data_IF_471822972115
#
_entry.id   IF_471822972115
#
_cell.length_a   1.000
_cell.length_b   1.000
_cell.length_c   1.000
_cell.angle_alpha   90.00
_cell.angle_beta   90.00
_cell.angle_gamma   90.00
#
_symmetry.space_group_name_H-M   'P 1'
#
loop_
_entity.id
_entity.type
_entity.pdbx_description
1 polymer ?
#
# COMPACT_ATOMS: atom_id res chain seq x y z
N UNK A 1 9.07 21.06 -1.60
CA UNK A 1 9.03 19.64 -2.30
C UNK A 1 8.32 18.92 -2.24
N UNK A 2 8.31 18.32 -3.72
CA UNK A 2 7.02 17.74 -3.81
C UNK A 2 7.20 15.88 -3.58
N UNK A 3 6.59 15.29 -2.83
CA UNK A 3 6.91 13.69 -2.94
C UNK A 3 5.67 12.93 -3.35
N UNK A 4 6.21 11.42 -3.79
CA UNK A 4 5.61 11.05 -4.48
C UNK A 4 5.87 9.63 -4.13
N UNK A 5 4.73 9.01 -3.53
CA UNK A 5 4.85 7.76 -2.48
C UNK A 5 3.99 6.48 -3.29
N UNK A 6 4.60 5.27 -3.30
CA UNK A 6 3.91 4.12 -3.42
C UNK A 6 3.52 3.88 -2.35
N UNK A 7 2.46 3.43 -2.35
CA UNK A 7 1.74 2.66 -1.56
C UNK A 7 0.46 1.78 -1.15
N UNK A 8 0.40 0.77 0.02
CA UNK A 8 -0.83 -0.13 -0.03
C UNK A 8 -0.58 -0.53 1.23
N UNK A 9 -1.88 -1.13 1.70
CA UNK A 9 -2.03 -1.81 2.69
C UNK A 9 -1.64 -0.72 4.00
N UNK A 10 -1.86 -1.04 5.67
CA UNK A 10 -2.32 -0.30 6.93
C UNK A 10 -0.86 0.40 6.81
N UNK A 11 0.13 -0.72 6.65
CA UNK A 11 1.74 -0.04 7.60
C UNK A 11 2.06 1.63 6.15
N UNK A 12 1.60 1.01 5.12
CA UNK A 12 1.79 2.53 4.16
C UNK A 12 0.94 3.69 4.34
N UNK A 13 -0.48 3.28 5.13
CA UNK A 13 -1.37 4.44 5.39
C UNK A 13 -1.12 4.99 6.42
N UNK A 14 -0.12 4.32 7.95
CA UNK A 14 0.40 5.06 8.78
C UNK A 14 1.26 5.94 8.86
N UNK A 15 2.25 5.53 7.57
CA UNK A 15 3.40 5.92 7.24
C UNK A 15 3.19 7.39 6.38
N UNK A 16 1.94 7.07 5.71
CA UNK A 16 1.33 8.56 5.29
C UNK A 16 0.76 9.68 5.90
N UNK A 17 0.00 8.92 7.12
CA UNK A 17 0.00 9.84 7.88
C UNK A 17 1.45 10.67 8.60
N UNK A 18 1.96 9.87 8.97
CA UNK A 18 3.20 10.91 9.50
C UNK A 18 3.77 11.39 8.49
N UNK A 19 3.52 11.36 7.38
CA UNK A 19 3.95 12.48 6.11
C UNK A 19 4.00 13.63 6.33
N UNK A 20 2.35 13.18 6.12
CA UNK A 20 1.43 14.65 5.99
C UNK A 20 1.32 15.24 7.12
N UNK A 21 1.87 15.24 8.12
CA UNK A 21 1.83 15.61 9.84
C UNK A 21 3.17 16.24 10.00
N UNK A 22 4.17 15.87 9.07
CA UNK A 22 5.80 16.65 8.78
C UNK A 22 5.69 17.46 7.29
N UNK A 23 5.12 17.46 6.55
CA UNK A 23 5.25 18.49 5.24
C UNK A 23 3.96 18.73 5.24
N UNK A 24 3.73 19.42 4.10
CA UNK A 24 2.32 20.39 3.72
C UNK A 24 1.69 19.40 2.88
N UNK A 25 0.64 18.68 3.14
CA UNK A 25 -0.25 17.91 2.50
C UNK A 25 -0.70 17.84 0.91
N UNK A 26 -0.39 18.97 0.72
CA UNK A 26 -0.72 19.49 -0.76
C UNK A 26 0.69 18.90 -1.59
N UNK A 27 1.57 19.27 -0.99
CA UNK A 27 2.84 18.44 -1.81
C UNK A 27 2.96 17.33 -1.59
N UNK A 28 2.59 16.10 -0.96
CA UNK A 28 2.00 14.62 -1.01
C UNK A 28 1.16 14.16 -2.26
N UNK A 29 1.81 13.59 -3.20
CA UNK A 29 0.81 12.34 -4.12
C UNK A 29 1.15 11.09 -3.57
N UNK A 30 0.05 10.07 -3.26
CA UNK A 30 0.11 8.61 -2.87
C UNK A 30 -0.46 7.70 -4.02
N UNK A 31 -0.22 7.26 -4.52
CA UNK A 31 -0.03 6.10 -5.51
C UNK A 31 -0.02 4.94 -5.08
N UNK A 32 -1.81 4.51 -5.16
CA UNK A 32 -2.25 3.88 -4.22
C UNK A 32 -2.81 2.18 -4.95
N UNK A 33 -1.92 1.34 -4.36
CA UNK A 33 -2.54 0.16 -4.25
C UNK A 33 -3.79 -0.28 -5.15
N UNK A 34 -4.34 -1.02 -6.37
CA UNK A 34 -5.66 -1.41 -6.42
C UNK A 34 -5.83 -3.19 -6.98
N UNK A 35 -4.52 -3.51 -6.70
CA UNK A 35 -4.22 -4.98 -7.12
C UNK A 35 -5.34 -6.11 -6.17
N UNK A 36 -5.56 -5.54 -4.92
CA UNK A 36 -6.74 -6.37 -3.98
C UNK A 36 -7.86 -5.72 -3.64
N UNK A 37 -8.41 -4.86 -5.17
CA UNK A 37 -10.02 -4.25 -5.25
C UNK A 37 -10.41 -5.65 -5.49
N UNK A 38 -11.74 -5.36 -5.24
CA UNK A 38 -12.97 -7.01 -5.12
C UNK A 38 -14.18 -6.57 -5.29
N UNK A 39 -15.12 -7.09 -5.19
CA UNK A 39 -16.73 -6.64 -5.43
C UNK A 39 -17.32 -7.81 -4.38
N UNK A 40 -17.77 -7.16 -3.60
CA UNK A 40 -18.48 -7.65 -1.94
C UNK A 40 -19.63 -7.28 -1.92
N UNK A 41 -20.51 -8.59 -2.29
CA UNK A 41 -22.01 -7.98 -1.91
C UNK A 41 -22.48 -7.05 -2.96
N UNK A 42 -22.14 -7.21 -4.62
CA UNK A 42 -22.20 -6.17 -5.73
C UNK A 42 -21.51 -4.88 -5.32
N UNK A 43 -21.11 -4.70 -4.57
CA UNK A 43 -20.62 -3.43 -4.43
C UNK A 43 -18.90 -3.64 -4.80
N UNK A 44 -18.64 -2.25 -4.74
CA UNK A 44 -17.07 -2.17 -5.67
C UNK A 44 -16.38 -1.64 -3.91
N UNK A 45 -15.38 -2.91 -3.56
CA UNK A 45 -14.35 -2.00 -2.80
C UNK A 45 -12.82 -2.20 -3.32
N UNK A 46 -12.47 -1.21 -2.07
CA UNK A 46 -11.03 -0.73 -2.84
C UNK A 46 -10.02 -0.60 -1.39
N UNK A 47 -9.34 -1.44 -0.89
CA UNK A 47 -9.13 -2.23 0.59
C UNK A 47 -8.01 -0.75 1.17
N UNK A 48 -7.23 -0.31 0.10
CA UNK A 48 -5.63 0.07 0.14
C UNK A 48 -6.17 1.44 0.06
N UNK A 49 -6.92 1.37 -1.10
CA UNK A 49 -7.44 3.21 -1.17
C UNK A 49 -7.82 4.13 -0.09
N UNK A 50 -9.17 2.79 0.53
CA UNK A 50 -10.04 3.00 1.77
C UNK A 50 -9.20 3.26 2.71
N UNK A 51 -8.22 2.19 3.00
CA UNK A 51 -7.52 2.44 4.26
C UNK A 51 -6.52 3.52 4.26
N UNK A 52 -5.68 4.29 3.20
CA UNK A 52 -5.55 5.50 3.29
C UNK A 52 -6.27 6.53 3.37
N UNK A 53 -7.49 6.75 2.70
CA UNK A 53 -7.70 7.56 3.23
C UNK A 53 -8.74 7.82 4.54
N UNK A 54 -9.38 6.70 4.76
CA UNK A 54 -9.32 6.65 6.17
C UNK A 54 -8.77 7.36 7.35
N UNK A 55 -6.88 6.59 6.82
CA UNK A 55 -6.01 7.18 7.87
C UNK A 55 -5.95 8.81 7.66
N UNK A 56 -5.75 9.16 6.57
CA UNK A 56 -5.72 10.67 6.23
C UNK A 56 -6.61 11.68 6.66
N UNK A 57 -7.96 11.07 6.41
CA UNK A 57 -9.29 11.67 7.28
C UNK A 57 -9.39 12.08 8.92
N UNK A 58 -8.61 11.16 9.14
CA UNK A 58 -8.72 10.76 10.64
C UNK A 58 -9.66 9.90 11.41
N UNK A 59 -9.92 8.90 10.58
CA UNK A 59 -11.29 7.94 10.82
C UNK A 59 -11.04 6.69 10.83
N UNK A 60 -9.88 6.33 10.89
CA UNK A 60 -9.65 4.95 10.62
C UNK A 60 -9.61 4.67 12.04
N UNK A 61 -10.21 2.96 12.15
CA UNK A 61 -9.89 2.42 13.92
C UNK A 61 -8.46 2.31 13.79
N UNK A 62 -7.87 2.79 14.70
CA UNK A 62 -6.44 2.36 15.27
C UNK A 62 -6.31 1.62 16.12
N UNK A 63 -7.52 1.12 17.42
CA UNK A 63 -7.46 -0.10 18.07
C UNK A 63 -7.82 -1.77 17.04
N UNK A 64 -8.42 -1.41 16.12
CA UNK A 64 -8.95 -2.82 14.90
C UNK A 64 -7.87 -2.83 14.54
N UNK A 65 -7.28 -1.21 13.96
CA UNK A 65 -6.01 -1.28 13.09
C UNK A 65 -6.72 -1.67 11.50
N UNK A 66 -7.72 -1.87 11.28
CA UNK A 66 -8.08 -1.65 9.68
C UNK A 66 -9.77 -1.38 9.74
N UNK A 67 -10.10 -0.68 8.78
CA UNK A 67 -11.32 -0.12 8.93
C UNK A 67 -11.86 1.13 9.32
N UNK A 68 -13.16 0.98 9.09
CA UNK A 68 -13.49 3.00 10.13
C UNK A 68 -13.77 2.99 11.21
N UNK A 69 -13.76 4.24 11.86
CA UNK A 69 -13.82 3.72 13.61
C UNK A 69 -15.47 4.40 13.06
N UNK A 70 -16.22 4.01 14.76
CA UNK A 70 -17.50 4.11 15.09
C UNK A 70 -18.42 3.17 14.16
N UNK A 71 -18.07 2.26 13.65
CA UNK A 71 -18.62 0.99 12.92
C UNK A 71 -19.88 0.69 13.30
N UNK A 72 -21.23 0.53 13.03
CA UNK A 72 -22.14 -0.78 13.57
C UNK A 72 -21.92 -1.66 12.39
N UNK A 73 -23.14 -2.96 12.99
CA UNK A 73 -22.99 -4.15 11.46
C UNK A 73 -24.05 -4.40 11.93
N UNK A 74 -25.13 -3.45 11.83
CA UNK A 74 -26.49 -4.37 11.22
C UNK A 74 -26.48 -4.99 9.84
N UNK A 75 -26.04 -4.28 8.93
CA UNK A 75 -26.65 -4.93 7.33
C UNK A 75 -25.90 -5.95 7.42
N UNK A 76 -24.72 -6.09 7.73
CA UNK A 76 -23.93 -7.42 7.70
C UNK A 76 -24.56 -8.24 8.67
N UNK A 77 -25.10 -8.57 9.73
CA UNK A 77 -25.60 -8.94 10.58
C UNK A 77 -26.90 -9.85 10.05
N UNK A 78 -27.56 -8.90 9.06
CA UNK A 78 -28.88 -9.11 8.32
C UNK A 78 -28.25 -10.05 7.13
N UNK A 79 -27.76 -9.63 6.69
CA UNK A 79 -26.84 -9.89 5.01
C UNK A 79 -26.56 -11.96 5.88
N UNK A 80 -25.73 -11.91 7.05
CA UNK A 80 -25.79 -13.35 7.33
C UNK A 80 -26.39 -14.15 7.85
N UNK A 81 -27.58 -13.48 8.58
CA UNK A 81 -28.94 -13.99 9.41
C UNK A 81 -30.25 -14.16 7.82
N UNK A 82 -29.75 -13.77 6.50
CA UNK A 82 -30.27 -14.49 5.52
C UNK A 82 -29.38 -15.05 4.56
N UNK A 83 -28.23 -15.49 5.37
CA UNK A 83 -27.72 -16.33 4.41
C UNK A 83 -26.44 -15.97 3.62
N UNK A 84 -26.02 -14.85 3.13
CA UNK A 84 -25.64 -14.14 2.89
C UNK A 84 -24.33 -14.11 3.07
N UNK A 85 -23.57 -13.92 2.23
CA UNK A 85 -22.07 -14.21 2.71
C UNK A 85 -21.45 -12.82 3.39
N UNK A 86 -20.59 -13.24 4.41
CA UNK A 86 -20.25 -12.49 5.37
C UNK A 86 -18.79 -12.45 6.05
N UNK A 87 -18.22 -13.08 5.46
CA UNK A 87 -16.46 -13.16 5.35
C UNK A 87 -15.58 -12.17 5.13
N UNK A 88 -16.12 -11.03 4.18
CA UNK A 88 -15.63 -9.88 4.34
C UNK A 88 -15.94 -8.91 4.68
N UNK A 89 -15.70 -8.16 5.90
CA UNK A 89 -16.25 -7.90 7.02
C UNK A 89 -16.55 -6.03 6.59
N UNK A 90 -17.56 -5.48 6.30
CA UNK A 90 -17.97 -4.40 5.77
C UNK A 90 -19.01 -3.59 7.25
N UNK A 91 -18.43 -2.21 7.48
CA UNK A 91 -19.59 -1.50 8.59
C UNK A 91 -20.43 -0.88 7.88
N UNK A 92 -21.41 -0.44 8.53
CA UNK A 92 -22.49 0.56 7.86
C UNK A 92 -22.00 1.73 7.60
N UNK A 93 -21.07 2.68 8.33
CA UNK A 93 -20.61 3.65 7.16
C UNK A 93 -19.95 3.11 6.12
N UNK A 94 -19.07 2.37 6.32
CA UNK A 94 -18.36 1.73 5.14
C UNK A 94 -18.87 1.72 4.01
N UNK A 95 -19.81 0.50 4.14
CA UNK A 95 -21.01 0.42 3.18
C UNK A 95 -21.37 1.37 2.19
N UNK A 96 -21.61 2.66 3.20
CA UNK A 96 -22.11 4.35 2.86
C UNK A 96 -21.10 4.70 1.71
N UNK A 97 -20.08 4.52 1.72
CA UNK A 97 -18.56 4.82 1.06
C UNK A 97 -18.85 3.81 -0.14
N UNK A 98 -18.86 2.80 -0.12
CA UNK A 98 -19.33 1.60 -1.19
C UNK A 98 -20.16 1.83 -1.95
N UNK A 99 -21.60 1.96 -1.31
CA UNK A 99 -22.65 2.31 -2.47
C UNK A 99 -22.37 3.41 -3.43
N UNK A 100 -21.68 4.85 -2.51
CA UNK A 100 -21.23 5.67 -3.79
C UNK A 100 -20.40 5.06 -4.46
N UNK A 101 -19.29 4.79 -4.34
CA UNK A 101 -18.13 4.33 -5.01
C UNK A 101 -18.61 3.66 -6.45
N UNK A 102 -19.73 2.38 -5.87
CA UNK A 102 -19.99 1.43 -7.10
C UNK A 102 -21.13 2.43 -7.61
N UNK A 103 -21.91 2.96 -7.40
CA UNK A 103 -22.87 4.22 -8.07
C UNK A 103 -22.25 4.82 -9.52
N UNK A 104 -20.77 5.15 -9.12
CA UNK A 104 -20.22 6.24 -10.08
C UNK A 104 -19.35 5.40 -10.93
N UNK A 105 -18.35 4.54 -10.35
CA UNK A 105 -18.11 3.33 -11.29
C UNK A 105 -19.15 2.67 -12.88
N UNK A 106 -20.19 2.57 -12.29
CA UNK A 106 -21.29 2.15 -12.69
C UNK A 106 -21.87 3.03 -13.42
N UNK A 107 -21.87 4.32 -13.52
CA UNK A 107 -22.47 5.26 -14.31
C UNK A 107 -20.57 5.66 -15.38
N UNK A 108 -19.69 4.84 -15.21
CA UNK A 108 -18.57 5.36 -16.31
C UNK A 108 -17.78 6.05 -15.89
N UNK A 109 -17.65 6.72 -14.57
CA UNK A 109 -17.01 7.31 -14.15
C UNK A 109 -15.38 6.66 -13.60
N UNK A 110 -14.31 6.99 -13.60
CA UNK A 110 -13.03 6.43 -13.41
C UNK A 110 -12.89 6.71 -11.87
N UNK A 111 -12.52 5.26 -11.33
CA UNK A 111 -11.78 5.71 -10.15
C UNK A 111 -11.07 6.73 -9.88
N UNK A 112 -9.92 7.12 -10.30
CA UNK A 112 -9.19 8.31 -10.06
C UNK A 112 -9.93 9.04 -9.77
N UNK A 113 -11.29 9.67 -10.52
CA UNK A 113 -12.37 10.86 -10.14
C UNK A 113 -12.76 10.30 -8.87
N UNK A 114 -13.52 9.21 -8.95
CA UNK A 114 -14.52 8.48 -7.67
C UNK A 114 -13.20 9.03 -6.71
N UNK A 115 -12.05 8.70 -6.68
CA UNK A 115 -11.52 8.79 -5.03
C UNK A 115 -11.03 10.25 -5.18
N UNK A 116 -10.31 10.95 -5.79
CA UNK A 116 -10.53 12.69 -5.90
C UNK A 116 -11.67 12.97 -4.56
N UNK A 117 -12.89 12.30 -5.70
CA UNK A 117 -14.02 13.16 -4.91
C UNK A 117 -14.19 12.89 -3.51
N UNK A 118 -14.06 11.45 -3.30
CA UNK A 118 -14.26 10.78 -1.93
C UNK A 118 -13.16 11.60 -0.98
N UNK A 119 -11.51 11.63 -1.75
CA UNK A 119 -10.84 12.30 -0.16
C UNK A 119 -11.21 14.13 -0.15
N UNK A 120 -11.65 14.61 -1.13
CA UNK A 120 -12.13 16.06 -0.96
C UNK A 120 -13.36 16.42 -0.04
N UNK A 121 -14.22 15.08 0.04
CA UNK A 121 -15.13 15.26 0.84
C UNK A 121 -15.00 14.89 1.68
N UNK A 122 -14.37 14.00 2.33
CA UNK A 122 -13.10 13.92 3.90
C UNK A 122 -12.02 14.71 4.15
N UNK A 123 -12.38 15.75 3.50
CA UNK A 123 -11.21 16.84 3.90
C UNK A 123 -9.52 16.31 3.88
N UNK A 124 -9.72 15.84 3.03
CA UNK A 124 -8.11 15.23 2.60
C UNK A 124 -7.16 15.71 1.51
N UNK A 125 -6.44 16.90 2.16
CA UNK A 125 -5.36 17.68 1.15
C UNK A 125 -4.24 17.03 0.21
N UNK A 126 -4.00 16.09 0.57
CA UNK A 126 -3.03 14.88 0.02
C UNK A 126 -3.80 14.53 -1.37
N UNK A 127 -2.87 14.11 -2.41
CA UNK A 127 -3.47 13.95 -3.64
C UNK A 127 -3.27 11.79 -3.60
N UNK A 128 -4.72 11.29 -3.62
CA UNK A 128 -4.93 10.33 -3.81
C UNK A 128 -5.39 9.31 -5.09
N UNK A 129 -4.09 8.92 -6.00
CA UNK A 129 -4.28 8.44 -6.99
C UNK A 129 -4.34 6.85 -6.76
N UNK A 130 -5.08 6.25 -7.17
CA UNK A 130 -5.20 5.06 -7.73
C UNK A 130 -3.88 4.37 -8.42
N UNK A 131 -2.98 3.80 -8.91
CA UNK A 131 -2.12 3.02 -10.09
C UNK A 131 -2.92 3.10 -11.08
N UNK A 132 -4.06 2.40 -11.74
CA UNK A 132 -4.61 2.07 -12.41
C UNK A 132 -6.33 2.54 -12.28
N UNK A 133 -7.05 3.08 -13.62
CA UNK A 133 -8.14 3.19 -13.49
C UNK A 133 -9.01 1.51 -14.03
N UNK A 134 -8.17 0.51 -14.86
CA UNK A 134 -8.10 -0.22 -14.97
C UNK A 134 -8.29 -1.26 -13.90
N UNK A 135 -8.86 -3.20 -14.46
CA UNK A 135 -9.00 -4.21 -13.44
C UNK A 135 -7.53 -4.54 -13.40
N UNK A 136 -6.65 -4.22 -12.14
CA UNK A 136 -5.37 -5.06 -12.25
C UNK A 136 -6.16 -5.92 -10.64
N UNK A 137 -5.81 -7.51 -10.61
CA UNK A 137 -5.95 -8.03 -9.32
C UNK A 137 -4.28 -8.96 -9.09
N UNK A 138 -4.27 -9.07 -8.39
CA UNK A 138 -3.74 -9.95 -7.45
C UNK A 138 -3.92 -11.46 -7.06
N UNK A 139 -3.55 -12.25 -7.62
CA UNK A 139 -3.74 -13.54 -7.56
C UNK A 139 -2.53 -14.48 -6.95
N UNK A 140 -2.52 -15.55 -5.88
CA UNK A 140 -1.99 -16.02 -4.98
C UNK A 140 -1.71 -17.46 -5.72
N UNK A 141 -0.96 -18.38 -6.27
CA UNK A 141 -0.73 -19.75 -6.68
C UNK A 141 -0.01 -20.21 -5.48
N UNK A 142 -1.09 -20.86 -4.68
CA UNK A 142 -0.15 -21.94 -3.42
C UNK A 142 -0.51 -23.57 -3.91
N UNK A 143 -0.29 -24.21 -2.79
CA UNK A 143 -0.26 -25.53 -2.80
C UNK A 143 -1.74 -25.59 -3.13
N UNK A 144 -2.15 -25.48 -2.46
CA UNK A 144 -4.11 -25.54 -2.44
C UNK A 144 -5.09 -24.99 -3.16
N UNK A 145 -4.22 -24.51 -3.99
CA UNK A 145 -4.87 -23.60 -5.20
C UNK A 145 -4.72 -22.03 -5.66
N UNK A 146 -5.19 -21.62 -6.30
CA UNK A 146 -5.25 -20.18 -7.26
C UNK A 146 -5.77 -19.22 -6.22
N UNK A 147 -6.08 -18.30 -5.50
CA UNK A 147 -6.75 -17.43 -4.60
C UNK A 147 -6.55 -16.08 -4.82
N UNK A 148 -7.54 -14.97 -5.09
CA UNK A 148 -7.78 -13.95 -4.62
C UNK A 148 -6.89 -12.91 -3.76
N UNK A 149 -6.30 -12.29 -3.79
CA UNK A 149 -5.72 -11.88 -2.59
C UNK A 149 -6.35 -11.61 -1.69
N UNK A 150 -7.54 -11.35 -1.27
CA UNK A 150 -8.41 -10.69 -0.27
C UNK A 150 -9.24 -12.60 0.01
N UNK A 151 -9.51 -13.37 -0.85
CA UNK A 151 -9.90 -14.72 -0.46
C UNK A 151 -8.59 -15.29 -0.01
N UNK A 152 -7.84 -15.01 0.07
CA UNK A 152 -6.49 -15.70 0.79
C UNK A 152 -6.18 -14.77 2.10
N UNK A 153 -6.06 -13.72 2.02
CA UNK A 153 -5.53 -13.14 3.08
C UNK A 153 -7.01 -13.03 4.09
N UNK A 154 -7.86 -12.77 4.02
CA UNK A 154 -8.94 -12.74 4.86
C UNK A 154 -9.95 -13.99 5.12
N UNK A 155 -10.33 -15.00 4.15
CA UNK A 155 -11.38 -15.86 4.34
C UNK A 155 -10.41 -17.15 4.70
N UNK A 156 -9.24 -17.04 3.94
CA UNK A 156 -8.44 -18.01 4.38
C UNK A 156 -7.25 -17.76 5.38
N UNK A 157 -7.56 -16.56 6.01
CA UNK A 157 -6.57 -16.06 7.21
C UNK A 157 -4.67 -16.19 6.67
N UNK A 158 -4.75 -16.21 5.48
CA UNK A 158 -3.05 -16.09 4.83
C UNK A 158 -2.55 -17.47 5.63
N UNK A 159 -2.99 -18.57 5.30
CA UNK A 159 -2.34 -20.16 6.04
C UNK A 159 -1.91 -20.49 4.79
N UNK A 160 -2.31 -20.40 4.03
CA UNK A 160 -1.07 -20.77 2.51
C UNK A 160 -0.07 -20.53 2.29
N UNK A 161 1.29 -20.86 2.18
CA UNK A 161 2.16 -20.81 2.14
C UNK A 161 1.78 -20.35 -0.10
N UNK A 162 2.28 -19.00 -0.01
CA UNK A 162 2.14 -18.42 -1.60
C UNK A 162 3.40 -19.21 -2.40
N UNK A 163 3.16 -19.70 -3.36
CA UNK A 163 4.06 -20.34 -4.31
C UNK A 163 4.55 -19.44 -5.19
N UNK A 164 3.77 -18.24 -5.77
CA UNK A 164 3.94 -17.08 -6.58
C UNK A 164 2.62 -16.03 -6.79
N UNK A 165 3.20 -15.37 -6.80
CA UNK A 165 2.17 -14.30 -6.79
C UNK A 165 1.81 -13.26 -8.71
N UNK A 166 0.55 -13.51 -9.01
CA UNK A 166 0.26 -13.02 -10.94
C UNK A 166 -0.48 -11.83 -10.80
N UNK A 167 -0.19 -10.92 -11.33
CA UNK A 167 -1.09 -9.82 -11.57
C UNK A 167 -1.95 -9.75 -12.75
N UNK A 168 -3.07 -9.84 -12.58
CA UNK A 168 -4.06 -10.25 -13.95
C UNK A 168 -4.47 -8.81 -14.23
N UNK A 169 -4.34 -8.77 -15.46
CA UNK A 169 -4.86 -7.02 -16.23
C UNK A 169 -3.38 -6.23 -16.00
N UNK A 170 -2.54 -6.70 -15.54
CA UNK A 170 -1.54 -5.59 -15.35
C UNK A 170 -1.00 -5.42 -17.07
N UNK A 171 -0.93 -6.39 -18.07
CA UNK A 171 -0.46 -6.48 -19.40
C UNK A 171 -0.84 -5.41 -20.20
N UNK A 172 -1.99 -5.00 -20.08
CA UNK A 172 -3.03 -3.80 -20.33
C UNK A 172 -3.10 -2.13 -19.80
N UNK A 173 -3.15 -2.27 -18.14
CA UNK A 173 -3.24 -1.10 -16.93
C UNK A 173 -2.00 -0.12 -17.83
N UNK A 174 -2.85 1.11 -17.78
CA UNK A 174 -1.62 2.18 -17.79
C UNK A 174 -2.32 3.13 -16.77
N UNK A 175 -1.14 3.77 -16.31
CA UNK A 175 -1.25 4.71 -15.51
C UNK A 175 -2.35 5.22 -15.36
N UNK A 176 -2.78 5.69 -14.25
CA UNK A 176 -4.32 6.24 -13.61
C UNK A 176 -3.70 7.84 -13.78
N UNK A 177 -4.54 8.55 -14.40
CA UNK A 177 -4.65 10.28 -14.70
C UNK A 177 -3.85 11.35 -13.24
N UNK A 178 -2.56 11.63 -13.73
CA UNK A 178 -1.81 12.46 -13.13
C UNK A 178 -0.07 11.49 -12.08
N UNK A 179 -0.20 10.10 -12.38
CA UNK A 179 0.21 9.19 -11.82
C UNK A 179 1.97 9.18 -12.07
N UNK A 180 1.93 9.91 -13.41
CA UNK A 180 3.05 9.46 -14.48
C UNK A 180 3.85 11.26 -14.44
N UNK A 181 2.77 12.52 -13.89
CA UNK A 181 2.82 13.35 -13.74
C UNK A 181 3.71 13.77 -12.17
N UNK A 182 2.87 12.82 -11.58
CA UNK A 182 3.43 12.80 -10.15
C UNK A 182 4.72 12.49 -9.46
N UNK A 183 5.24 11.15 -10.42
CA UNK A 183 6.32 10.77 -10.33
C UNK A 183 7.50 11.21 -11.09
N UNK A 184 7.15 12.57 -12.32
CA UNK A 184 8.15 12.75 -13.16
C UNK A 184 8.54 14.42 -11.65
N UNK A 185 7.36 14.98 -11.36
CA UNK A 185 7.32 16.20 -11.05
C UNK A 185 8.27 15.83 -9.37
N UNK A 186 8.23 14.45 -8.74
CA UNK A 186 8.22 14.58 -7.48
C UNK A 186 10.28 15.05 -7.49
N UNK A 187 10.67 15.62 -5.87
CA UNK A 187 11.67 15.81 -5.43
C UNK A 187 12.13 14.92 -4.92
N UNK A 188 11.22 13.96 -4.48
CA UNK A 188 11.84 12.21 -3.87
C UNK A 188 10.62 11.24 -4.10
N UNK A 189 10.83 10.29 -4.30
CA UNK A 189 10.26 9.01 -4.26
C UNK A 189 10.26 8.06 -3.05
N UNK A 190 9.34 7.54 -2.68
CA UNK A 190 9.43 6.76 -1.62
C UNK A 190 8.52 6.07 -1.76
N UNK A 191 8.42 4.60 -1.57
CA UNK A 191 8.24 3.49 -1.12
C UNK A 191 7.90 3.19 0.18
N UNK A 192 6.87 3.13 0.65
CA UNK A 192 6.01 3.10 1.94
C UNK A 192 6.38 1.59 2.68
N UNK A 193 6.55 1.28 3.92
CA UNK A 193 6.60 0.31 4.62
C UNK A 193 5.36 -0.55 4.14
N UNK A 194 5.77 -1.23 3.34
CA UNK A 194 4.17 -2.01 2.33
C UNK A 194 4.80 -3.49 2.50
N UNK A 195 3.80 -4.21 1.93
CA UNK A 195 4.30 -5.69 1.38
C UNK A 195 5.08 -5.41 0.00
N UNK A 196 6.10 -5.92 -0.31
CA UNK A 196 7.03 -6.16 -1.64
C UNK A 196 6.18 -6.49 -3.00
N UNK A 197 5.02 -7.76 -2.37
CA UNK A 197 4.61 -8.14 -3.52
C UNK A 197 2.89 -8.17 -4.02
N UNK A 198 2.49 -7.83 -3.02
CA UNK A 198 0.78 -7.80 -2.83
C UNK A 198 0.55 -6.06 -2.64
N UNK A 199 1.39 -5.29 -2.19
CA UNK A 199 1.17 -3.68 -2.01
C UNK A 199 1.90 -2.96 -3.01
N UNK A 200 3.00 -3.03 -3.22
CA UNK A 200 4.25 -2.12 -3.84
C UNK A 200 3.64 -3.32 -5.29
N UNK A 201 4.16 -4.67 -5.31
CA UNK A 201 4.33 -5.25 -6.77
C UNK A 201 2.73 -4.78 -7.50
N UNK A 202 1.92 -4.96 -7.20
CA UNK A 202 0.63 -4.35 -8.17
C UNK A 202 0.92 -3.05 -8.84
N UNK A 203 1.65 -2.30 -7.95
CA UNK A 203 1.77 -0.75 -8.48
C UNK A 203 3.11 -0.62 -9.73
N UNK A 204 3.97 -1.98 -9.36
CA UNK A 204 5.22 -2.05 -10.32
C UNK A 204 4.74 -2.89 -11.40
N UNK A 205 3.40 -3.53 -10.86
CA UNK A 205 3.59 -4.59 -12.81
C UNK A 205 2.43 -3.48 -14.04
N UNK A 206 2.31 -2.31 -13.54
CA UNK A 206 2.00 -1.61 -14.04
C UNK A 206 3.30 -0.65 -15.38
N UNK A 207 3.52 -1.34 -16.27
CA UNK A 207 4.70 -1.31 -16.99
C UNK A 207 5.37 0.01 -16.76
N UNK A 208 4.38 1.23 -17.02
CA UNK A 208 4.74 2.87 -17.67
C UNK A 208 5.06 3.07 -15.51
N UNK A 209 4.58 2.79 -15.21
CA UNK A 209 4.87 2.95 -13.64
C UNK A 209 6.00 2.79 -13.18
N UNK A 210 6.57 1.47 -13.74
CA UNK A 210 7.82 0.66 -13.26
C UNK A 210 8.73 1.63 -14.66
N UNK A 211 8.81 1.80 -15.61
CA UNK A 211 9.48 2.19 -16.42
C UNK A 211 9.91 3.46 -16.35
N UNK A 212 8.69 4.50 -15.38
CA UNK A 212 9.15 5.71 -15.20
C UNK A 212 10.24 5.70 -14.36
N UNK A 213 10.35 4.97 -12.73
CA UNK A 213 10.66 4.33 -11.27
C UNK A 213 12.36 4.23 -12.05
N UNK A 214 12.47 3.64 -13.58
CA UNK A 214 13.87 3.01 -13.56
C UNK A 214 14.44 4.25 -14.19
N UNK A 215 13.53 4.91 -15.32
CA UNK A 215 14.44 5.94 -15.49
C UNK A 215 14.18 7.41 -15.30
N UNK A 216 13.96 7.46 -13.59
CA UNK A 216 14.12 8.70 -13.37
C UNK A 216 15.49 8.99 -12.55
N UNK A 217 15.51 10.27 -12.54
CA UNK A 217 16.69 11.15 -12.13
C UNK A 217 16.76 11.39 -10.65
N UNK A 218 15.30 11.60 -9.91
CA UNK A 218 14.54 11.67 -8.32
C UNK A 218 15.39 10.33 -7.65
N UNK A 219 15.75 11.20 -6.64
CA UNK A 219 16.30 9.87 -5.55
C UNK A 219 15.12 9.46 -4.72
N UNK A 220 15.09 7.50 -4.88
CA UNK A 220 13.98 7.15 -4.36
C UNK A 220 14.25 6.14 -2.98
N UNK A 221 13.56 6.37 -2.31
CA UNK A 221 13.80 5.40 -0.90
C UNK A 221 12.68 4.94 -0.58
N UNK A 222 13.20 3.62 -0.59
CA UNK A 222 12.13 2.29 0.19
C UNK A 222 12.34 2.44 2.03
N UNK A 223 11.46 2.33 2.22
CA UNK A 223 11.34 1.63 4.02
C UNK A 223 10.68 0.25 4.29
N UNK A 224 11.67 0.02 5.00
CA UNK A 224 11.55 -1.41 5.56
C UNK A 224 10.27 -1.94 6.28
N UNK A 225 8.97 -3.02 5.82
CA UNK A 225 8.10 -3.24 6.33
C UNK A 225 8.71 -4.56 7.38
N UNK A 226 9.89 -4.65 8.03
CA UNK A 226 10.14 -5.31 8.64
C UNK A 226 10.82 -5.02 9.52
N UNK A 227 11.02 -5.90 10.54
CA UNK A 227 11.60 -5.10 12.39
C UNK A 227 12.30 -6.61 12.44
N UNK A 228 14.11 -6.97 12.66
CA UNK A 228 14.46 -7.95 13.26
C UNK A 228 14.18 -9.39 12.01
N UNK A 229 13.95 -9.09 11.18
CA UNK A 229 13.08 -10.18 9.91
C UNK A 229 11.54 -10.38 9.82
N UNK A 230 11.07 -9.63 11.28
CA UNK A 230 9.38 -9.79 11.58
C UNK A 230 8.25 -8.72 10.84
N UNK A 231 7.49 -9.47 10.01
CA UNK A 231 6.80 -8.60 9.51
C UNK A 231 5.54 -7.67 11.24
N UNK A 232 5.71 -6.19 11.42
CA UNK A 232 4.83 -5.78 12.28
C UNK A 232 3.31 -6.69 12.31
N UNK A 233 3.22 -6.31 10.69
CA UNK A 233 1.54 -6.86 10.53
C UNK A 233 1.39 -7.81 9.28
N UNK A 234 0.59 -8.89 9.33
CA UNK A 234 0.44 -9.14 7.66
C UNK A 234 1.48 -10.35 7.05
N UNK A 235 1.52 -10.48 6.56
CA UNK A 235 2.05 -11.52 5.86
C UNK A 235 3.65 -11.68 4.90
N UNK A 236 4.01 -10.39 5.24
CA UNK A 236 5.12 -9.94 4.30
C UNK A 236 6.29 -10.92 4.84
N UNK A 237 6.43 -11.20 5.88
CA UNK A 237 7.97 -12.13 5.99
C UNK A 237 7.97 -13.31 5.59
N UNK A 238 6.10 -14.25 6.00
CA UNK A 238 6.33 -15.53 4.92
C UNK A 238 6.39 -15.39 3.98
N UNK A 239 6.11 -14.43 3.28
CA UNK A 239 6.26 -14.41 1.55
C UNK A 239 7.22 -13.74 1.21
N UNK A 240 7.99 -13.25 1.98
CA UNK A 240 9.62 -12.74 1.51
C UNK A 240 10.51 -14.19 1.56
N UNK A 241 10.20 -14.81 3.14
CA UNK A 241 10.85 -16.21 3.24
C UNK A 241 10.74 -16.99 1.94
N UNK A 242 9.60 -16.90 1.68
CA UNK A 242 9.20 -18.52 0.51
C UNK A 242 9.74 -17.86 -1.06
N UNK A 243 9.53 -16.56 -1.02
CA UNK A 243 9.93 -16.26 -2.73
C UNK A 243 11.22 -15.46 -2.79
N UNK A 244 12.31 -15.48 -1.72
CA UNK A 244 13.43 -14.79 -1.86
C UNK A 244 14.21 -15.59 -1.03
N UNK A 245 13.68 -16.51 -0.41
CA UNK A 245 14.90 -17.45 0.63
C UNK A 245 15.38 -17.01 1.82
N UNK A 246 14.36 -15.85 2.32
CA UNK A 246 15.18 -15.24 3.41
C UNK A 246 14.09 -13.61 3.80
N UNK A 247 14.39 -13.27 5.28
CA UNK A 247 13.49 -12.06 5.36
C UNK A 247 14.70 -10.99 5.79
N UNK A 248 16.03 -11.06 5.62
CA UNK A 248 16.92 -10.06 5.91
C UNK A 248 16.56 -8.52 4.69
N UNK A 249 16.95 -7.39 5.04
CA UNK A 249 16.82 -6.15 4.72
C UNK A 249 17.64 -6.29 2.87
N UNK A 250 18.74 -7.20 3.08
CA UNK A 250 19.07 -7.36 2.13
C UNK A 250 18.17 -8.32 0.55
N UNK A 251 17.25 -9.58 1.65
CA UNK A 251 16.40 -9.97 0.64
C UNK A 251 15.08 -9.29 -0.02
N UNK A 252 14.73 -7.94 1.00
CA UNK A 252 14.08 -7.06 0.38
C UNK A 252 14.62 -6.41 -0.32
N UNK A 253 15.72 -5.91 -0.20
CA UNK A 253 16.20 -5.07 -1.57
C UNK A 253 15.97 -5.26 -2.63
N UNK A 254 16.38 -7.06 -2.72
CA UNK A 254 16.09 -7.55 -4.27
C UNK A 254 14.86 -7.11 -4.89
N UNK A 255 13.83 -7.48 -4.02
CA UNK A 255 12.66 -7.12 -4.59
C UNK A 255 12.47 -5.35 -5.48
N UNK A 256 13.37 -5.49 -5.22
CA UNK A 256 13.67 -3.78 -6.05
C UNK A 256 14.52 -3.35 -6.89
N UNK A 257 15.16 -4.03 -7.66
CA UNK A 257 16.66 -4.59 -8.54
C UNK A 257 16.41 -2.94 -9.43
N UNK A 258 17.22 -2.23 -8.96
CA UNK A 258 17.24 -0.88 -9.85
C UNK A 258 16.12 0.30 -9.68
N UNK A 259 15.48 0.32 -8.59
CA UNK A 259 14.38 1.29 -8.45
C UNK A 259 14.60 1.45 -7.36
N UNK A 260 15.91 1.44 -6.68
CA UNK A 260 15.79 2.26 -5.40
C UNK A 260 17.11 2.37 -4.84
N UNK A 261 17.11 3.96 -4.57
CA UNK A 261 18.61 4.46 -3.85
C UNK A 261 19.07 3.94 -2.24
N UNK A 262 18.00 4.48 -1.94
CA UNK A 262 18.36 3.99 -0.46
C UNK A 262 17.33 3.30 0.43
N UNK A 263 17.41 2.53 1.58
CA UNK A 263 16.75 1.47 2.51
C UNK A 263 17.16 1.83 3.54
N UNK A 264 15.31 2.56 4.07
CA UNK A 264 15.39 2.77 5.48
C UNK A 264 14.81 1.71 6.28
N UNK A 265 15.97 1.09 7.01
CA UNK A 265 16.01 0.03 8.02
C UNK A 265 15.68 0.12 9.51
N UNK A 266 14.96 -1.37 10.27
CA UNK A 266 14.91 -0.89 12.13
C UNK A 266 16.81 -0.94 12.50
N UNK A 267 16.69 -0.58 13.35
CA UNK A 267 17.80 -0.26 14.09
C UNK A 267 18.07 -2.06 14.68
N UNK A 268 17.27 -2.93 14.79
CA UNK A 268 17.28 -4.42 14.89
C UNK A 268 18.15 -5.12 14.03
N UNK A 269 17.73 -4.43 12.61
CA UNK A 269 18.54 -4.91 11.33
C UNK A 269 20.00 -4.23 10.68
N UNK A 270 20.53 -3.54 11.89
CA UNK A 270 21.67 -2.49 11.54
C UNK A 270 22.78 -3.58 11.01
N UNK A 271 22.62 -5.11 11.71
CA UNK A 271 24.07 -5.90 10.99
C UNK A 271 23.80 -6.25 9.45
N UNK A 272 22.40 -5.92 9.15
CA UNK A 272 22.36 -6.42 7.76
C UNK A 272 22.92 -4.97 7.00
N UNK A 273 23.22 -3.75 7.14
CA UNK A 273 23.43 -2.80 6.48
C UNK A 273 24.63 -3.05 5.55
N UNK A 274 25.57 -3.41 5.91
CA UNK A 274 26.63 -3.60 4.71
C UNK A 274 26.13 -5.13 3.70
N UNK A 275 24.60 -5.87 3.97
CA UNK A 275 24.51 -6.62 2.87
C UNK A 275 23.94 -5.72 2.13
N UNK A 276 23.05 -4.68 2.69
CA UNK A 276 22.63 -3.81 1.54
C UNK A 276 23.42 -3.01 0.45
N UNK A 277 24.67 -2.44 1.24
CA UNK A 277 25.45 -1.36 0.40
C UNK A 277 26.09 -2.37 -0.67
N UNK A 278 26.27 -3.81 -0.11
CA UNK A 278 26.72 -4.71 -1.32
C UNK A 278 25.79 -4.72 -2.28
N UNK A 279 24.49 -4.30 -1.85
CA UNK A 279 23.69 -4.80 -3.59
C UNK A 279 23.31 -2.89 -4.42
N UNK A 280 24.41 -2.29 -3.93
CA UNK A 280 24.47 -0.90 -4.47
C UNK A 280 23.28 0.14 -3.65
N UNK A 281 22.87 -0.70 -3.23
CA UNK A 281 21.74 0.59 -2.21
C UNK A 281 22.43 1.26 -0.38
N UNK A 282 22.04 2.34 -0.53
CA UNK A 282 21.98 2.95 0.80
C UNK A 282 21.83 2.49 2.34
N UNK A 283 22.02 1.66 3.16
CA UNK A 283 21.57 1.59 4.44
C UNK A 283 20.97 2.70 5.14
N UNK A 284 19.87 3.42 5.87
CA UNK A 284 19.61 4.06 6.42
C UNK A 284 19.22 3.63 8.36
N UNK A 285 19.75 3.50 9.06
CA UNK A 285 19.08 2.62 9.91
C UNK A 285 18.72 4.22 11.05
N UNK A 286 17.62 2.95 11.74
CA UNK A 286 16.31 3.98 12.44
C UNK A 286 15.24 3.10 12.77
N UNK A 287 14.65 3.71 13.86
CA UNK A 287 13.70 3.13 14.38
C UNK A 287 12.51 3.06 13.83
N UNK A 288 11.91 2.25 12.87
CA UNK A 288 10.98 2.18 11.71
C UNK A 288 9.12 1.92 12.40
N UNK A 289 9.39 1.16 13.49
CA UNK A 289 8.42 1.30 14.27
C UNK A 289 7.38 2.37 14.81
N UNK A 290 5.92 2.45 13.69
CA UNK A 290 5.41 3.49 13.95
C UNK A 290 4.63 3.35 15.05
N UNK A 291 4.67 2.97 16.43
CA UNK A 291 3.79 2.69 17.36
C UNK A 291 2.93 4.13 18.08
N UNK A 292 3.46 5.19 17.58
CA UNK A 292 2.56 6.78 17.77
C UNK A 292 2.32 7.73 17.18
N UNK A 293 2.45 8.51 16.95
CA UNK A 293 2.31 9.87 16.24
C UNK A 293 3.66 10.69 16.25
N UNK A 294 4.32 10.81 17.47
CA UNK A 294 5.94 10.83 17.19
C UNK A 294 6.87 10.07 16.58
N UNK A 295 6.78 8.82 16.55
CA UNK A 295 7.21 7.32 15.82
C UNK A 295 6.79 7.65 14.46
N UNK A 296 5.68 7.68 13.94
CA UNK A 296 5.51 8.07 12.71
C UNK A 296 5.88 9.16 11.72
N UNK A 297 5.90 10.46 12.36
CA UNK A 297 6.53 11.94 12.12
C UNK A 297 8.38 11.31 11.80
N UNK A 298 9.01 10.54 13.02
CA UNK A 298 10.53 10.51 12.72
C UNK A 298 10.60 10.16 11.56
N UNK A 299 9.96 8.62 11.46
CA UNK A 299 10.22 7.74 10.41
C UNK A 299 10.18 8.69 9.18
N UNK A 300 8.95 9.57 8.84
CA UNK A 300 9.08 10.18 7.98
C UNK A 300 9.88 11.61 7.78
N UNK A 301 10.17 12.10 8.64
CA UNK A 301 11.33 12.95 8.81
C UNK A 301 13.07 12.01 8.13
N UNK A 302 12.99 11.39 8.91
CA UNK A 302 14.13 10.20 8.24
C UNK A 302 14.29 9.65 6.89
N UNK A 303 12.96 9.65 6.40
CA UNK A 303 12.70 9.25 5.08
C UNK A 303 12.97 10.48 3.80
N UNK A 304 12.32 11.46 4.10
CA UNK A 304 13.01 12.93 4.09
C UNK A 304 14.13 13.50 3.86
N UNK A 305 14.89 13.15 4.83
CA UNK A 305 15.95 13.55 4.92
C UNK A 305 17.02 12.81 3.81
N UNK A 306 16.81 11.54 3.83
CA UNK A 306 17.51 10.61 3.04
C UNK A 306 17.88 11.34 1.46
N UNK A 307 16.85 12.22 1.12
CA UNK A 307 16.43 12.80 -0.50
C UNK A 307 18.40 13.63 -0.42
N UNK A 308 18.74 14.02 0.87
CA UNK A 308 20.23 14.88 0.77
C UNK A 308 21.38 13.93 0.70
N UNK A 309 21.16 12.78 1.02
CA UNK A 309 21.94 11.56 1.17
C UNK A 309 22.20 10.72 -0.15
N UNK A 310 21.40 11.02 -0.99
CA UNK A 310 20.62 10.06 -2.02
C UNK A 310 21.37 10.71 -3.80
#
# INVERSE_FOLDING_TARGET
>A
MKVAVLTGGVGGARFLRGLVETIDPAAVTAIVNVGDDLEVLGLSVSPDLDSVLYVLAGIADEERGWGRADETWNALATVEALGGESWFRLGDRDLGLHVVRTGALRAGEPLSSVTARLAASLGVDATLLPATDESLRTWLDTPNGSFSFQEWFVARAHRDPVDRVRFEGAASAQPAPGVLEALHDADLLLLAPSNPFVSIGPILAVERIRSSIERRRTPCVAISPLIAGRAVKGPAAAMLQRLQGGTTPAHLTQCYPGLIDALVLDEEDAADAAAVEALGVRPIVTKTLMRDAAARRRLAEVALDAMALA
#
